data_IF_879067743437
#
_entry.id   IF_879067743437
#
_cell.length_a   1.000
_cell.length_b   1.000
_cell.length_c   1.000
_cell.angle_alpha   90.00
_cell.angle_beta   90.00
_cell.angle_gamma   90.00
#
_symmetry.space_group_name_H-M   'P 1'
#
loop_
_entity.id
_entity.type
_entity.pdbx_description
1 polymer ?
#
# COMPACT_ATOMS: atom_id res chain seq x y z
N UNK A 1 -30.00 -8.28 0.45
CA UNK A 1 -28.89 -9.39 1.59
C UNK A 1 -27.53 -8.65 1.83
N UNK A 2 -26.95 -8.27 0.55
CA UNK A 2 -25.19 -7.93 0.09
C UNK A 2 -25.31 -6.69 1.32
N UNK A 3 -26.23 -5.42 1.17
CA UNK A 3 -25.93 -4.35 2.26
C UNK A 3 -26.00 -4.52 3.90
N UNK A 4 -26.88 -5.56 4.19
CA UNK A 4 -26.98 -6.00 5.83
C UNK A 4 -25.41 -6.91 6.07
N UNK A 5 -24.94 -7.52 5.25
CA UNK A 5 -23.69 -8.49 5.10
C UNK A 5 -22.60 -7.41 5.47
N UNK A 6 -22.36 -6.21 4.32
CA UNK A 6 -21.43 -5.06 4.64
C UNK A 6 -21.87 -3.98 6.01
N UNK A 7 -22.67 -3.96 6.71
CA UNK A 7 -23.67 -3.25 8.09
C UNK A 7 -22.86 -4.33 8.97
N UNK A 8 -22.88 -5.41 8.89
CA UNK A 8 -22.29 -6.46 10.29
C UNK A 8 -20.56 -6.17 10.11
N UNK A 9 -20.37 -6.51 8.90
CA UNK A 9 -18.70 -6.47 8.95
C UNK A 9 -18.48 -5.42 9.00
N UNK A 10 -18.74 -4.20 9.08
CA UNK A 10 -18.38 -2.91 9.55
C UNK A 10 -18.51 -2.68 10.89
N UNK A 11 -19.85 -3.16 11.45
CA UNK A 11 -19.72 -3.03 13.11
C UNK A 11 -18.92 -4.24 13.51
N UNK A 12 -18.11 -4.86 13.28
CA UNK A 12 -17.71 -5.65 14.00
C UNK A 12 -15.91 -5.64 13.85
N UNK A 13 -15.88 -4.49 12.88
CA UNK A 13 -14.24 -4.02 12.74
C UNK A 13 -14.23 -2.97 12.95
N UNK A 14 -15.19 -1.76 12.90
CA UNK A 14 -15.22 -0.55 13.75
C UNK A 14 -14.80 -0.35 15.55
N UNK A 15 -15.09 -2.04 16.06
CA UNK A 15 -14.64 -2.36 17.66
C UNK A 15 -13.51 -1.69 18.23
N UNK A 16 -12.53 -2.08 17.26
CA UNK A 16 -11.29 -2.69 17.12
C UNK A 16 -9.97 -1.67 16.28
N UNK A 17 -10.52 -1.49 15.12
CA UNK A 17 -9.80 -0.95 13.92
C UNK A 17 -9.52 0.43 14.62
N UNK A 18 -10.77 1.56 15.04
CA UNK A 18 -10.21 2.80 15.54
C UNK A 18 -9.50 3.26 16.79
N UNK A 19 -9.55 1.98 17.66
CA UNK A 19 -8.43 2.35 18.98
C UNK A 19 -6.76 2.08 18.38
N UNK A 20 -6.51 1.61 17.01
CA UNK A 20 -5.24 1.62 16.75
C UNK A 20 -5.15 2.89 16.20
N UNK A 21 -5.90 3.63 15.42
CA UNK A 21 -5.91 5.32 14.86
C UNK A 21 -5.87 5.99 15.90
N UNK A 22 -6.49 5.69 17.05
CA UNK A 22 -6.69 6.52 17.98
C UNK A 22 -5.36 6.65 19.04
N UNK A 23 -4.85 6.10 18.98
CA UNK A 23 -3.40 5.16 19.43
C UNK A 23 -1.75 6.75 18.92
N UNK A 24 -2.15 5.86 17.58
CA UNK A 24 -1.47 6.63 16.79
C UNK A 24 -1.51 8.44 16.83
N UNK A 25 -2.62 8.49 16.66
CA UNK A 25 -2.92 10.32 16.78
C UNK A 25 -2.89 10.53 18.18
N UNK A 26 -2.91 10.30 19.12
CA UNK A 26 -2.59 10.36 20.11
C UNK A 26 -0.87 10.67 20.77
N UNK A 27 -0.16 9.81 19.77
CA UNK A 27 1.36 9.83 19.67
C UNK A 27 1.71 11.01 18.78
N UNK A 28 1.06 11.53 17.85
CA UNK A 28 1.12 12.56 16.94
C UNK A 28 0.80 13.88 17.89
N UNK A 29 -0.33 13.87 18.45
CA UNK A 29 -0.81 15.52 19.41
C UNK A 29 1.03 15.11 20.25
N UNK A 30 1.41 14.37 21.20
CA UNK A 30 2.56 14.18 21.82
C UNK A 30 3.71 14.84 20.71
N UNK A 31 3.82 14.51 19.98
CA UNK A 31 5.21 14.76 18.91
C UNK A 31 4.94 16.25 18.67
N UNK A 32 3.61 16.91 18.33
CA UNK A 32 3.58 18.19 17.98
C UNK A 32 3.53 19.10 18.96
N UNK A 33 3.13 18.81 20.30
CA UNK A 33 3.34 19.74 21.05
C UNK A 33 4.69 19.98 21.78
N UNK A 34 5.68 18.59 21.97
CA UNK A 34 6.79 18.87 22.39
C UNK A 34 7.84 19.48 21.22
N UNK A 35 7.37 19.26 20.04
CA UNK A 35 8.11 20.04 18.64
C UNK A 35 7.64 21.84 19.00
N UNK A 36 7.41 22.27 20.15
CA UNK A 36 6.73 23.36 20.16
C UNK A 36 7.47 23.97 21.53
N UNK A 37 7.55 23.26 22.71
CA UNK A 37 7.84 23.28 24.02
C UNK A 37 9.22 22.52 24.57
N UNK A 38 9.75 21.83 23.59
CA UNK A 38 11.29 20.92 24.35
C UNK A 38 12.31 21.35 22.87
N UNK A 39 13.93 20.85 23.85
CA UNK A 39 15.15 21.02 22.81
C UNK A 39 15.01 19.57 21.93
N UNK A 40 15.46 20.02 21.28
CA UNK A 40 16.09 18.44 19.83
C UNK A 40 16.24 17.35 19.91
N UNK A 41 16.68 16.88 21.13
CA UNK A 41 16.99 15.44 22.02
C UNK A 41 15.66 15.26 21.79
N UNK A 42 14.24 15.79 22.62
CA UNK A 42 12.74 15.13 22.75
C UNK A 42 12.71 15.39 21.74
N UNK A 43 12.64 16.05 20.80
CA UNK A 43 11.84 16.01 19.69
C UNK A 43 11.96 14.88 18.66
N UNK A 44 13.58 14.93 18.43
CA UNK A 44 13.95 13.71 18.04
C UNK A 44 13.64 12.61 18.62
N UNK A 45 13.30 12.31 19.80
CA UNK A 45 12.59 10.76 20.50
C UNK A 45 11.35 10.75 20.12
N UNK A 46 10.66 12.18 19.94
CA UNK A 46 9.45 12.08 19.95
C UNK A 46 8.96 11.82 18.46
N UNK A 47 9.15 12.10 17.66
CA UNK A 47 9.44 11.59 16.03
C UNK A 47 9.90 10.42 16.00
N UNK A 48 10.49 9.45 16.77
CA UNK A 48 10.90 8.23 16.52
C UNK A 48 9.14 7.18 17.15
N UNK A 49 9.02 7.37 18.45
CA UNK A 49 8.30 7.08 18.80
C UNK A 49 6.49 7.16 17.66
N UNK A 50 6.63 8.53 17.00
CA UNK A 50 5.29 8.86 16.28
C UNK A 50 5.90 7.84 15.10
N UNK A 51 7.37 7.83 14.60
CA UNK A 51 7.03 6.67 13.62
C UNK A 51 6.67 5.48 13.59
N UNK A 52 7.40 4.93 15.27
CA UNK A 52 7.04 3.60 15.35
C UNK A 52 5.60 3.42 15.46
N UNK A 53 4.98 4.02 15.92
CA UNK A 53 3.26 4.14 16.50
C UNK A 53 2.57 3.91 15.16
N UNK A 54 2.98 5.22 13.91
CA UNK A 54 2.46 4.75 12.44
C UNK A 54 2.32 3.31 12.02
N UNK A 55 3.62 2.62 12.07
CA UNK A 55 4.23 1.38 11.56
C UNK A 55 3.29 0.36 12.36
N UNK A 56 3.25 0.50 13.52
CA UNK A 56 2.44 -0.57 14.50
C UNK A 56 1.08 -0.30 13.82
N UNK A 57 0.31 0.76 14.26
CA UNK A 57 -0.94 0.99 13.50
C UNK A 57 -1.19 0.46 11.86
N UNK A 58 -0.35 0.68 11.28
CA UNK A 58 0.00 -0.47 9.69
C UNK A 58 -0.37 -1.42 10.14
N UNK A 59 0.79 -2.10 10.80
CA UNK A 59 0.67 -3.50 10.91
C UNK A 59 -0.62 -3.99 11.44
N UNK A 60 -0.90 -3.63 12.47
CA UNK A 60 -2.35 -4.18 13.23
C UNK A 60 -3.32 -3.92 12.46
N UNK A 61 -3.79 -2.97 11.56
CA UNK A 61 -4.85 -3.32 10.75
C UNK A 61 -4.49 -4.23 9.80
N UNK A 62 -3.35 -4.20 8.96
CA UNK A 62 -3.14 -5.19 8.33
C UNK A 62 -3.36 -7.03 8.76
N UNK A 63 -2.77 -7.51 10.25
CA UNK A 63 -2.64 -8.22 10.75
C UNK A 63 -4.39 -8.40 11.13
N UNK A 64 -5.21 -7.76 11.46
CA UNK A 64 -6.36 -7.58 12.08
C UNK A 64 -7.40 -7.81 10.95
N UNK A 65 -7.34 -7.46 9.82
CA UNK A 65 -8.08 -7.70 8.39
C UNK A 65 -7.99 -9.29 8.20
N UNK A 66 -6.83 -9.79 8.23
CA UNK A 66 -5.94 -11.19 7.62
C UNK A 66 -6.80 -12.11 8.64
N UNK A 67 -6.69 -11.97 10.12
CA UNK A 67 -6.98 -12.93 11.37
C UNK A 67 -8.58 -13.04 11.18
N UNK A 68 -8.85 -11.56 11.06
CA UNK A 68 -10.79 -11.64 10.62
C UNK A 68 -11.21 -12.30 9.53
N UNK A 69 -10.50 -12.24 8.39
CA UNK A 69 -11.46 -13.15 7.23
C UNK A 69 -10.71 -14.49 7.46
N UNK A 70 -9.33 -15.28 8.17
CA UNK A 70 -9.43 -16.29 8.16
C UNK A 70 -10.84 -16.84 9.35
N UNK A 71 -10.96 -15.92 10.20
CA UNK A 71 -11.52 -16.51 11.37
C UNK A 71 -13.00 -17.17 10.54
N UNK A 72 -13.31 -15.59 10.11
CA UNK A 72 -14.75 -15.82 9.38
C UNK A 72 -15.01 -17.14 8.56
N UNK A 73 -13.83 -17.57 7.56
CA UNK A 73 -14.43 -18.41 6.59
C UNK A 73 -13.51 -19.35 6.39
N UNK A 74 -12.33 -19.66 7.26
CA UNK A 74 -12.02 -20.91 7.05
C UNK A 74 -11.67 -21.51 9.52
N UNK A 75 -12.04 -20.59 10.18
CA UNK A 75 -11.56 -20.57 11.56
C UNK A 75 -12.89 -20.98 12.24
N UNK A 76 -13.41 -20.99 13.54
CA UNK A 76 -14.48 -21.43 14.05
C UNK A 76 -15.48 -20.65 14.13
N UNK A 77 -15.51 -19.26 13.27
CA UNK A 77 -16.86 -18.75 12.86
C UNK A 77 -17.33 -19.64 11.63
N UNK A 78 -16.82 -20.02 10.92
CA UNK A 78 -16.91 -20.54 9.42
C UNK A 78 -18.16 -21.36 9.50
N UNK A 79 -18.50 -21.99 10.10
CA UNK A 79 -20.05 -22.97 10.10
C UNK A 79 -21.07 -21.58 9.92
N UNK A 80 -21.10 -20.58 10.94
CA UNK A 80 -21.91 -19.43 11.35
C UNK A 80 -22.21 -18.92 9.88
N UNK A 81 -21.03 -18.70 9.25
CA UNK A 81 -20.63 -17.70 7.79
C UNK A 81 -21.75 -18.13 6.56
N UNK A 82 -20.94 -19.39 6.68
CA UNK A 82 -21.55 -20.70 5.65
C UNK A 82 -23.27 -20.96 5.51
N UNK A 83 -23.72 -20.86 7.37
CA UNK A 83 -25.47 -21.24 6.91
C UNK A 83 -26.03 -19.72 6.44
N UNK A 84 -25.25 -19.16 6.37
CA UNK A 84 -26.10 -18.15 6.32
C UNK A 84 -26.75 -17.87 4.39
N UNK A 85 -28.03 -17.72 4.75
CA UNK A 85 -28.87 -17.77 3.19
C UNK A 85 -28.28 -16.51 2.07
N UNK A 86 -27.23 -16.63 1.65
CA UNK A 86 -26.50 -15.75 0.79
C UNK A 86 -25.35 -16.40 0.31
N UNK A 87 -24.94 -16.47 -1.28
CA UNK A 87 -23.71 -16.85 -1.65
C UNK A 87 -22.42 -16.54 -1.42
N UNK A 88 -22.10 -17.47 -0.94
CA UNK A 88 -20.39 -17.52 -0.82
C UNK A 88 -19.74 -16.37 -1.33
N UNK A 89 -20.43 -16.00 -2.94
CA UNK A 89 -19.33 -14.59 -3.55
C UNK A 89 -20.01 -13.31 -2.96
N UNK A 90 -21.11 -13.31 -2.44
CA UNK A 90 -21.41 -12.13 -1.51
C UNK A 90 -21.17 -11.78 -0.49
N UNK A 91 -20.54 -12.91 0.05
CA UNK A 91 -20.06 -12.87 1.85
C UNK A 91 -18.42 -12.55 1.70
N UNK A 92 -17.78 -13.27 0.42
CA UNK A 92 -16.42 -12.73 0.29
C UNK A 92 -16.50 -10.94 -0.13
N UNK A 93 -17.28 -10.80 -1.28
CA UNK A 93 -17.18 -9.21 -1.71
C UNK A 93 -17.87 -8.62 -0.08
N UNK A 94 -18.55 -8.87 0.52
CA UNK A 94 -18.76 -7.76 2.16
C UNK A 94 -17.88 -7.83 2.61
N UNK A 95 -16.73 -8.87 3.08
CA UNK A 95 -15.29 -8.46 3.82
C UNK A 95 -14.67 -8.02 3.20
N UNK A 96 -14.41 -8.40 1.67
CA UNK A 96 -13.19 -7.34 1.03
C UNK A 96 -13.58 -6.12 0.67
N UNK A 97 -15.16 -5.43 0.84
CA UNK A 97 -15.33 -4.12 0.62
C UNK A 97 -14.87 -3.41 1.81
N UNK A 98 -15.38 -3.88 2.80
CA UNK A 98 -15.18 -3.47 4.11
C UNK A 98 -13.79 -3.19 4.47
N UNK A 99 -12.52 -4.17 4.49
CA UNK A 99 -11.54 -4.66 4.31
C UNK A 99 -10.76 -3.32 3.71
N UNK A 100 -11.34 -3.35 2.64
CA UNK A 100 -10.22 -2.04 1.49
C UNK A 100 -10.88 -1.16 1.62
N UNK A 101 -12.24 -0.32 2.53
CA UNK A 101 -12.21 0.88 3.31
C UNK A 101 -11.56 1.02 4.34
N UNK A 102 -11.11 0.12 5.52
CA UNK A 102 -10.41 0.39 6.38
C UNK A 102 -8.93 0.47 6.07
N UNK A 103 -8.27 -0.66 5.07
CA UNK A 103 -7.42 -0.36 4.99
C UNK A 103 -6.70 0.75 3.84
N UNK A 104 -7.82 1.56 3.24
CA UNK A 104 -7.32 2.89 1.93
C UNK A 104 -7.75 3.95 3.32
N UNK A 105 -8.12 3.78 3.73
CA UNK A 105 -8.67 4.62 5.36
C UNK A 105 -6.95 4.98 6.29
N UNK A 106 -6.67 3.88 6.45
CA UNK A 106 -5.40 3.21 6.88
C UNK A 106 -3.98 4.28 6.09
N UNK A 107 -3.96 4.14 4.93
CA UNK A 107 -3.50 4.37 3.97
C UNK A 107 -3.29 5.61 4.31
N UNK A 108 -4.66 6.28 3.59
CA UNK A 108 -4.82 8.09 3.26
C UNK A 108 -4.24 9.00 5.07
N UNK A 109 -4.51 8.27 6.17
CA UNK A 109 -4.25 8.51 7.25
C UNK A 109 -2.68 8.76 7.50
N UNK A 110 -1.86 7.67 7.16
CA UNK A 110 -0.54 7.51 7.09
C UNK A 110 -0.10 8.37 6.24
N UNK A 111 -0.28 8.75 5.03
CA UNK A 111 0.06 9.68 4.13
C UNK A 111 -0.02 11.07 4.81
N UNK A 112 -1.13 11.15 5.05
CA UNK A 112 -1.51 12.74 6.05
C UNK A 112 -0.52 13.17 6.85
N UNK A 113 -0.33 12.12 7.75
CA UNK A 113 0.49 11.79 9.37
C UNK A 113 2.03 12.08 8.71
N UNK A 114 2.17 11.72 7.74
CA UNK A 114 3.72 11.77 7.32
C UNK A 114 3.94 13.39 6.88
N UNK A 115 2.74 13.58 5.87
CA UNK A 115 3.47 14.62 5.08
C UNK A 115 2.77 15.85 6.23
N UNK A 116 2.02 15.74 7.51
CA UNK A 116 2.33 16.84 8.82
C UNK A 116 3.46 16.41 9.74
N UNK A 117 4.39 15.55 9.91
CA UNK A 117 5.69 15.35 9.94
C UNK A 117 6.82 16.13 9.03
N UNK A 118 6.38 16.01 7.83
CA UNK A 118 7.13 17.23 7.02
C UNK A 118 7.04 18.17 7.10
N UNK A 119 5.76 19.03 7.04
CA UNK A 119 5.90 20.32 6.97
C UNK A 119 6.06 20.25 8.89
N UNK A 120 6.25 19.83 9.57
CA UNK A 120 7.02 20.39 11.07
C UNK A 120 8.12 20.57 11.10
N UNK A 121 9.07 19.35 10.31
CA UNK A 121 10.56 19.39 10.29
C UNK A 121 10.70 20.33 9.53
N UNK A 122 10.49 21.02 8.46
CA UNK A 122 10.76 22.20 7.67
C UNK A 122 10.23 23.45 8.53
N UNK A 123 9.40 23.34 9.28
CA UNK A 123 9.32 24.64 10.15
C UNK A 123 10.20 24.79 11.17
N UNK A 124 10.81 23.47 11.80
CA UNK A 124 12.25 23.53 12.32
C UNK A 124 13.60 23.90 11.98
N UNK A 125 13.53 23.71 10.80
CA UNK A 125 14.62 24.07 10.04
C UNK A 125 14.80 25.49 9.55
N UNK A 126 13.56 25.98 10.09
CA UNK A 126 13.18 27.71 9.44
C UNK A 126 13.40 27.87 7.90
N UNK A 127 12.93 27.04 7.29
CA UNK A 127 12.91 26.78 5.56
C UNK A 127 11.14 27.60 5.44
N UNK A 128 11.15 28.39 5.12
CA UNK A 128 10.37 29.28 4.24
C UNK A 128 9.03 28.37 3.46
N UNK A 129 7.81 28.11 4.20
CA UNK A 129 7.09 27.36 3.28
C UNK A 129 6.89 27.66 2.34
N UNK A 130 7.02 29.25 1.49
CA UNK A 130 6.33 29.70 0.38
C UNK A 130 7.10 29.33 -0.73
N UNK A 131 8.90 29.10 0.04
CA UNK A 131 9.87 28.53 -0.89
C UNK A 131 9.96 27.18 -1.06
N UNK A 132 9.51 26.22 0.18
CA UNK A 132 9.03 25.01 -0.02
C UNK A 132 7.78 24.63 -1.15
N UNK A 133 6.61 25.31 -0.94
CA UNK A 133 5.53 25.30 -1.92
C UNK A 133 6.06 25.42 -3.23
N UNK A 134 6.70 26.39 -3.59
CA UNK A 134 7.60 26.44 -4.82
C UNK A 134 8.21 25.59 -4.79
N UNK A 135 9.26 24.67 -3.58
CA UNK A 135 10.61 24.37 -3.96
C UNK A 135 9.53 22.42 -4.50
N UNK A 136 8.49 22.36 -3.77
CA UNK A 136 7.62 21.09 -3.79
C UNK A 136 7.20 20.88 -5.09
N UNK A 137 6.30 22.13 -5.52
CA UNK A 137 5.98 22.14 -7.63
C UNK A 137 6.85 21.74 -8.30
N UNK A 138 8.25 22.50 -7.53
CA UNK A 138 9.44 22.41 -8.32
C UNK A 138 9.99 21.01 -8.30
N UNK A 139 10.06 20.26 -7.62
CA UNK A 139 10.73 18.93 -7.66
C UNK A 139 9.35 18.03 -8.10
N UNK A 140 8.34 18.12 -7.77
CA UNK A 140 6.82 17.66 -9.26
C UNK A 140 6.94 18.16 -10.70
N UNK A 141 7.69 19.33 -10.93
CA UNK A 141 8.13 19.86 -12.36
C UNK A 141 9.79 19.11 -12.76
N UNK A 142 10.36 19.38 -11.64
CA UNK A 142 11.39 18.28 -11.79
C UNK A 142 11.61 16.66 -12.02
N UNK A 143 9.82 16.48 -11.38
CA UNK A 143 9.74 14.91 -11.71
C UNK A 143 8.45 14.94 -13.10
N UNK A 144 8.19 15.62 -13.88
CA UNK A 144 8.10 15.98 -15.13
C UNK A 144 6.66 15.99 -14.63
N UNK A 145 6.19 15.84 -13.62
CA UNK A 145 4.37 15.71 -13.32
C UNK A 145 4.16 17.15 -12.98
N UNK A 146 3.17 17.57 -14.16
CA UNK A 146 2.86 19.55 -14.35
C UNK A 146 1.39 19.33 -12.98
N UNK A 147 1.49 19.16 -11.74
CA UNK A 147 0.71 19.06 -10.43
C UNK A 147 0.46 20.24 -10.51
N UNK A 148 -0.80 20.77 -10.29
CA UNK A 148 -1.38 21.56 -9.77
C UNK A 148 -1.28 20.93 -7.96
N UNK A 149 -1.69 21.73 -6.83
CA UNK A 149 -1.83 21.02 -5.68
C UNK A 149 -3.25 19.95 -5.46
N UNK A 150 -4.14 20.24 -6.69
CA UNK A 150 -4.96 19.15 -6.87
C UNK A 150 -4.91 18.15 -7.25
N UNK A 151 -3.82 18.12 -8.02
CA UNK A 151 -3.31 17.03 -9.11
C UNK A 151 -3.10 16.16 -8.50
N UNK A 152 -1.69 16.93 -7.38
CA UNK A 152 -1.15 16.05 -6.66
C UNK A 152 -1.72 15.01 -5.38
N UNK A 153 -3.01 15.50 -5.11
CA UNK A 153 -3.53 14.79 -4.02
C UNK A 153 -4.39 13.65 -4.94
N UNK A 154 -4.73 13.91 -6.34
CA UNK A 154 -5.23 12.59 -7.24
C UNK A 154 -4.29 12.00 -7.40
N UNK A 155 -3.12 12.52 -7.98
CA UNK A 155 -1.70 11.32 -7.63
C UNK A 155 -1.65 10.70 -6.80
N UNK A 156 -1.37 10.80 -5.10
CA UNK A 156 -1.44 10.79 -3.80
C UNK A 156 -2.63 9.31 -3.72
N UNK A 157 -3.80 9.57 -3.90
CA UNK A 157 -5.41 9.04 -4.04
C UNK A 157 -5.24 7.80 -4.51
N UNK A 158 -4.77 7.94 -5.99
CA UNK A 158 -4.90 7.07 -7.02
C UNK A 158 -3.83 6.01 -6.41
N UNK A 159 -2.12 6.54 -5.92
CA UNK A 159 -1.52 5.53 -5.63
C UNK A 159 -1.74 4.50 -4.12
N UNK A 160 -2.52 5.21 -3.30
CA UNK A 160 -3.58 4.68 -2.15
C UNK A 160 -4.02 3.51 -2.35
N UNK A 161 -4.78 4.02 -3.43
CA UNK A 161 -6.14 3.15 -4.05
C UNK A 161 -5.26 1.72 -4.56
N UNK A 162 -4.57 2.06 -5.52
CA UNK A 162 -3.79 0.67 -6.15
C UNK A 162 -2.94 -0.09 -4.91
N UNK A 163 -2.17 0.67 -3.87
CA UNK A 163 -1.44 -0.10 -3.10
C UNK A 163 -1.98 -0.79 -2.31
N UNK A 164 -3.33 0.23 -1.65
CA UNK A 164 -5.05 -1.25 -0.59
C UNK A 164 -4.93 -2.02 -1.62
N UNK A 165 -5.32 -2.19 -2.86
CA UNK A 165 -6.21 -2.83 -3.37
C UNK A 165 -5.13 -4.32 -3.98
N UNK A 166 -4.13 -4.22 -4.29
CA UNK A 166 -2.88 -4.82 -4.48
C UNK A 166 -2.69 -5.76 -3.20
N UNK A 167 -2.38 -4.77 -1.92
CA UNK A 167 -1.99 -5.86 -0.92
C UNK A 167 -3.37 -6.46 -0.89
N UNK A 168 -4.32 -6.16 -0.35
CA UNK A 168 -5.72 -6.97 0.01
C UNK A 168 -6.18 -8.09 -0.91
N UNK A 169 -5.76 -7.45 -2.00
CA UNK A 169 -6.13 -8.90 -3.02
C UNK A 169 -4.75 -10.52 -2.97
N UNK A 170 -3.55 -9.80 -2.68
CA UNK A 170 -2.56 -10.75 -2.10
C UNK A 170 -3.24 -10.99 -0.93
N UNK A 171 -3.63 -10.79 -0.35
CA UNK A 171 -3.96 -10.82 1.39
C UNK A 171 -4.79 -12.21 1.41
N UNK A 172 -6.01 -11.70 0.97
CA UNK A 172 -6.88 -12.49 0.41
C UNK A 172 -6.94 -13.43 -0.23
N UNK A 173 -6.24 -13.54 -1.15
CA UNK A 173 -5.65 -14.77 -2.10
C UNK A 173 -4.85 -16.22 -1.24
N UNK A 174 -3.47 -15.15 -0.25
CA UNK A 174 -3.06 -16.11 0.02
C UNK A 174 -3.64 -16.52 1.62
N UNK A 175 -4.83 -16.02 2.08
CA UNK A 175 -5.31 -16.84 3.26
C UNK A 175 -6.27 -18.00 2.58
N UNK A 176 -6.98 -17.57 1.40
CA UNK A 176 -7.61 -18.21 0.72
C UNK A 176 -7.48 -19.90 0.48
N UNK A 177 -5.93 -19.61 -0.67
CA UNK A 177 -5.15 -20.44 -1.00
C UNK A 177 -4.45 -21.36 0.12
N UNK A 178 -3.93 -20.81 1.64
CA UNK A 178 -3.34 -21.18 2.44
C UNK A 178 -4.63 -21.93 3.21
N UNK A 179 -5.57 -21.69 3.25
CA UNK A 179 -6.86 -22.88 4.27
C UNK A 179 -6.86 -24.22 3.22
N UNK A 180 -7.26 -23.25 1.88
CA UNK A 180 -7.57 -25.00 0.81
C UNK A 180 -6.76 -25.80 0.37
N UNK A 181 -5.84 -25.17 0.65
CA UNK A 181 -4.66 -26.19 0.15
C UNK A 181 -4.07 -27.18 1.32
N UNK A 182 -2.91 -27.95 0.45
CA UNK A 182 -1.69 -28.74 1.18
C UNK A 182 -1.53 -28.13 2.83
N UNK A 183 -1.40 -27.14 2.76
CA UNK A 183 -1.42 -26.05 4.19
C UNK A 183 -2.40 -26.02 5.02
N UNK A 184 -3.52 -26.33 4.47
CA UNK A 184 -5.22 -26.22 5.64
C UNK A 184 -4.81 -26.62 6.41
N UNK A 185 -3.99 -27.93 6.99
CA UNK A 185 -3.89 -28.80 7.79
C UNK A 185 -2.90 -27.94 9.01
N UNK A 186 -2.18 -27.09 8.55
CA UNK A 186 -1.50 -26.29 9.58
C UNK A 186 -2.49 -24.89 10.30
N UNK A 187 -3.86 -25.14 10.17
CA UNK A 187 -4.50 -23.98 11.19
C UNK A 187 -3.79 -22.21 10.09
N UNK A 188 -3.64 -21.28 11.48
CA UNK A 188 -3.19 -20.41 10.68
C UNK A 188 -1.70 -19.97 9.70
N UNK A 189 -0.73 -21.26 10.17
CA UNK A 189 0.54 -21.14 9.80
C UNK A 189 0.21 -20.94 8.09
N UNK A 190 -1.16 -21.32 7.58
CA UNK A 190 -0.92 -21.99 6.01
C UNK A 190 -1.02 -20.76 5.55
N UNK A 191 -1.93 -19.71 6.06
CA UNK A 191 -2.19 -18.78 4.98
C UNK A 191 -1.18 -18.17 5.32
N UNK A 192 0.33 -17.75 6.73
CA UNK A 192 1.41 -17.34 6.42
C UNK A 192 2.57 -17.93 5.73
N UNK A 193 2.10 -19.02 5.40
CA UNK A 193 3.61 -19.83 4.56
C UNK A 193 2.33 -19.00 3.06
N UNK A 194 1.98 -19.64 2.86
CA UNK A 194 1.08 -19.62 1.39
C UNK A 194 1.49 -17.81 0.90
N UNK A 195 1.59 -16.89 1.77
CA UNK A 195 1.53 -15.03 1.67
C UNK A 195 2.83 -15.18 1.63
N UNK A 196 4.28 -16.03 2.39
CA UNK A 196 5.61 -15.48 1.80
C UNK A 196 5.79 -16.01 0.13
N UNK A 197 5.00 -17.09 0.24
CA UNK A 197 5.02 -17.95 -1.32
C UNK A 197 4.59 -17.29 -2.36
N UNK A 198 3.37 -16.54 -2.36
CA UNK A 198 3.12 -15.24 -3.06
C UNK A 198 3.73 -14.26 -3.30
N UNK A 199 4.21 -14.01 -2.26
CA UNK A 199 5.39 -12.61 -2.15
C UNK A 199 6.43 -12.86 -3.08
N UNK A 200 6.98 -13.91 -2.66
CA UNK A 200 8.18 -14.04 -3.42
C UNK A 200 8.00 -14.63 -5.07
N UNK A 201 7.05 -15.16 -5.33
CA UNK A 201 6.07 -15.64 -6.77
C UNK A 201 6.08 -13.89 -7.22
N UNK A 202 5.39 -13.28 -6.60
CA UNK A 202 5.42 -11.71 -7.01
C UNK A 202 6.52 -11.13 -7.55
N UNK A 203 8.05 -11.10 -6.44
CA UNK A 203 9.11 -10.60 -7.14
C UNK A 203 9.55 -11.26 -8.22
N UNK A 204 9.80 -12.28 -8.09
CA UNK A 204 9.96 -13.22 -9.13
C UNK A 204 9.76 -12.82 -10.63
N UNK A 205 8.62 -12.99 -10.75
CA UNK A 205 7.34 -12.29 -11.63
C UNK A 205 8.12 -10.93 -12.12
N UNK A 206 7.59 -10.10 -11.37
CA UNK A 206 8.16 -8.68 -11.16
C UNK A 206 9.82 -8.02 -12.29
N UNK A 207 10.78 -9.37 -11.39
CA UNK A 207 11.70 -9.40 -12.25
C UNK A 207 11.49 -9.42 -13.76
N UNK A 208 11.23 -11.08 -13.96
CA UNK A 208 10.95 -11.89 -15.26
C UNK A 208 9.70 -10.70 -16.21
N UNK A 209 9.15 -9.52 -15.53
CA UNK A 209 8.47 -8.96 -16.25
C UNK A 209 9.24 -7.43 -16.40
N UNK A 210 10.36 -7.38 -15.82
CA UNK A 210 11.47 -5.87 -15.82
C UNK A 210 12.41 -6.64 -17.31
N UNK A 211 12.31 -7.74 -17.04
CA UNK A 211 13.51 -8.43 -18.44
C UNK A 211 12.99 -8.49 -19.73
N UNK A 212 11.34 -9.03 -19.94
CA UNK A 212 11.08 -9.44 -20.71
C UNK A 212 10.10 -8.14 -21.45
N UNK A 213 8.97 -7.10 -21.06
CA UNK A 213 8.52 -6.43 -21.31
C UNK A 213 10.07 -4.92 -21.44
N UNK A 214 10.25 -4.46 -23.01
CA UNK A 214 11.04 -3.63 -22.83
C UNK A 214 10.58 -2.35 -23.03
N UNK A 215 9.68 -1.91 -22.00
CA UNK A 215 8.96 -0.71 -21.66
C UNK A 215 9.46 -0.01 -20.23
N UNK A 216 10.22 1.06 -20.85
CA UNK A 216 10.83 1.78 -19.47
C UNK A 216 10.62 3.52 -19.69
N UNK A 217 10.64 4.08 -18.65
CA UNK A 217 10.25 5.60 -18.53
C UNK A 217 11.92 5.84 -18.30
N UNK A 218 12.35 6.61 -18.89
CA UNK A 218 13.53 7.38 -18.78
C UNK A 218 13.47 8.87 -18.41
N UNK A 219 14.62 8.84 -17.35
CA UNK A 219 14.55 9.89 -16.71
C UNK A 219 15.74 11.09 -18.01
N UNK A 220 15.46 11.67 -17.98
CA UNK A 220 16.60 13.08 -18.73
C UNK A 220 16.65 14.01 -17.80
N UNK A 221 17.86 13.74 -17.53
CA UNK A 221 18.38 14.95 -16.72
C UNK A 221 18.79 16.09 -17.61
N UNK A 222 18.08 17.18 -17.92
CA UNK A 222 18.65 18.42 -18.65
C UNK A 222 20.12 18.91 -18.02
N UNK A 223 20.87 18.70 -18.46
CA UNK A 223 22.06 18.82 -18.08
C UNK A 223 22.60 20.85 -17.68
N UNK A 224 21.57 21.68 -18.28
CA UNK A 224 21.03 22.97 -17.51
C UNK A 224 20.93 23.10 -16.17
N UNK A 225 20.48 22.22 -15.39
CA UNK A 225 21.08 22.56 -13.98
C UNK A 225 22.11 22.92 -13.45
N UNK A 226 23.51 22.46 -14.25
CA UNK A 226 24.44 23.39 -13.47
C UNK A 226 24.50 24.95 -13.59
N UNK A 227 24.18 25.37 -14.52
CA UNK A 227 23.88 26.86 -14.44
C UNK A 227 22.57 27.68 -14.49
N UNK A 228 21.44 26.87 -13.76
CA UNK A 228 20.26 27.62 -13.89
C UNK A 228 19.66 26.79 -12.29
N UNK A 229 20.23 27.47 -10.95
CA UNK A 229 19.74 26.84 -9.91
C UNK A 229 18.53 26.85 -9.26
N UNK A 230 17.75 26.93 -10.44
CA UNK A 230 16.25 26.47 -9.98
C UNK A 230 15.48 26.55 -11.36
N UNK A 231 15.68 25.90 -12.48
CA UNK A 231 14.90 25.85 -13.89
C UNK A 231 15.29 24.61 -14.15
N UNK A 232 15.88 23.17 -13.97
CA UNK A 232 15.77 22.39 -14.39
C UNK A 232 14.45 21.56 -14.91
N UNK A 233 13.73 21.32 -16.01
CA UNK A 233 12.97 20.52 -16.33
C UNK A 233 13.47 18.96 -16.26
N UNK A 234 12.77 18.12 -15.59
CA UNK A 234 13.33 16.96 -16.02
C UNK A 234 12.03 16.13 -16.86
N UNK A 235 12.82 15.55 -18.07
CA UNK A 235 11.49 15.53 -19.07
C UNK A 235 11.59 13.50 -18.87
N UNK A 236 10.44 12.89 -18.74
CA UNK A 236 10.14 11.53 -19.08
C UNK A 236 9.94 11.31 -20.66
N UNK A 237 10.56 10.25 -20.75
CA UNK A 237 10.87 9.72 -22.30
C UNK A 237 10.35 8.00 -22.10
N UNK A 238 9.14 8.16 -22.86
CA UNK A 238 8.74 6.70 -23.03
C UNK A 238 9.97 5.59 -24.27
N UNK A 239 10.90 4.92 -23.13
CA UNK A 239 11.52 4.51 -24.14
C UNK A 239 11.67 2.96 -24.23
N UNK A 240 11.49 2.05 -25.34
CA UNK A 240 11.57 0.42 -25.54
C UNK A 240 12.81 0.00 -25.36
N UNK A 241 13.10 0.47 -23.73
CA UNK A 241 14.87 -0.85 -23.72
C UNK A 241 14.00 -1.49 -22.24
N UNK A 242 15.04 -2.77 -22.14
CA UNK A 242 14.33 -3.38 -20.61
C UNK A 242 16.03 -2.73 -19.56
N UNK A 243 14.98 -2.14 -18.44
CA UNK A 243 15.81 -1.82 -17.52
C UNK A 243 16.91 -2.90 -16.70
N UNK A 244 16.18 -4.06 -16.53
CA UNK A 244 17.39 -5.03 -16.49
C UNK A 244 18.25 -5.51 -16.97
N UNK A 245 17.98 -5.34 -18.72
CA UNK A 245 19.04 -5.42 -19.86
C UNK A 245 20.18 -4.41 -19.90
N UNK A 246 20.31 -3.35 -19.34
CA UNK A 246 20.77 -2.13 -19.25
C UNK A 246 21.09 -2.10 -18.20
N UNK A 247 20.93 -2.79 -16.98
CA UNK A 247 21.75 -2.84 -15.95
C UNK A 247 22.74 -4.06 -15.99
N UNK A 248 22.98 -5.33 -16.40
CA UNK A 248 23.33 -5.81 -16.99
C UNK A 248 24.28 -5.89 -18.02
N UNK A 249 24.07 -4.62 -19.06
CA UNK A 249 25.09 -4.61 -20.01
C UNK A 249 26.17 -3.17 -19.65
N UNK A 250 26.07 -2.95 -18.18
CA UNK A 250 26.68 -2.19 -18.25
C UNK A 250 26.60 -0.40 -18.66
N UNK A 251 25.52 -0.35 -19.11
CA UNK A 251 25.04 1.04 -19.48
C UNK A 251 24.57 1.99 -18.96
N UNK A 252 25.57 3.16 -18.63
CA UNK A 252 25.69 4.24 -17.35
C UNK A 252 24.16 5.04 -17.38
N UNK A 253 22.96 4.42 -18.34
CA UNK A 253 21.74 5.06 -18.37
C UNK A 253 20.54 4.47 -17.36
N UNK A 254 21.44 3.00 -17.10
CA UNK A 254 20.38 1.79 -16.35
C UNK A 254 19.96 3.04 -14.87
N UNK A 255 20.53 3.71 -14.62
CA UNK A 255 19.97 4.07 -13.13
C UNK A 255 18.81 5.43 -13.48
N UNK A 256 18.71 5.18 -14.89
CA UNK A 256 17.33 6.78 -15.42
C UNK A 256 16.53 6.00 -15.84
N UNK A 257 16.44 4.39 -16.04
CA UNK A 257 15.60 4.01 -16.76
C UNK A 257 14.34 3.28 -15.31
N UNK A 258 13.02 3.50 -15.36
CA UNK A 258 12.24 3.17 -14.49
C UNK A 258 11.38 2.04 -14.96
N UNK A 259 11.38 1.09 -14.94
CA UNK A 259 10.95 -0.32 -15.75
C UNK A 259 9.12 -0.32 -15.33
N UNK A 260 8.32 0.17 -16.14
CA UNK A 260 6.83 0.00 -16.33
C UNK A 260 6.23 -1.64 -16.43
N UNK A 261 7.12 -2.35 -17.13
CA UNK A 261 6.53 -3.33 -17.23
C UNK A 261 6.09 -4.61 -15.55
N UNK A 262 7.04 -4.10 -14.85
CA UNK A 262 6.08 -5.05 -13.74
C UNK A 262 5.10 -4.29 -13.85
N UNK A 263 4.73 -2.89 -13.19
CA UNK A 263 3.23 -2.17 -13.45
C UNK A 263 2.07 -2.55 -14.24
N UNK A 264 2.76 -3.15 -15.58
CA UNK A 264 1.68 -3.24 -16.80
C UNK A 264 1.02 -4.77 -16.41
N UNK A 265 1.92 -5.34 -15.28
CA UNK A 265 1.78 -7.20 -15.48
C UNK A 265 1.06 -7.11 -14.19
N UNK A 266 0.95 -6.33 -13.15
CA UNK A 266 0.67 -6.37 -11.79
C UNK A 266 -1.30 -6.36 -11.83
N UNK A 267 -1.97 -5.38 -12.81
CA UNK A 267 -2.97 -5.66 -12.85
C UNK A 267 -3.63 -7.07 -13.41
N UNK A 268 -2.86 -7.89 -14.38
CA UNK A 268 -3.24 -9.30 -15.07
C UNK A 268 -2.83 -10.79 -13.51
N UNK A 269 -1.86 -10.32 -12.68
CA UNK A 269 -1.72 -10.71 -11.59
C UNK A 269 -3.03 -10.47 -10.90
N UNK A 270 -2.84 -9.29 -10.30
CA UNK A 270 -4.09 -9.47 -9.44
C UNK A 270 -5.75 -9.74 -10.33
N UNK A 271 -5.76 -9.55 -10.69
CA UNK A 271 -7.01 -10.31 -11.41
C UNK A 271 -7.14 -11.70 -11.77
N UNK A 272 -6.01 -12.41 -11.80
CA UNK A 272 -6.41 -13.71 -11.77
C UNK A 272 -6.01 -14.64 -10.47
N UNK A 273 -5.69 -13.53 -8.96
CA UNK A 273 -5.73 -13.95 -8.04
C UNK A 273 -7.06 -13.64 -7.19
N UNK A 274 -7.79 -12.17 -7.57
CA UNK A 274 -9.08 -12.46 -7.72
C UNK A 274 -10.14 -13.81 -8.26
N UNK A 275 -9.99 -13.94 -9.51
CA UNK A 275 -10.84 -14.93 -10.30
C UNK A 275 -10.56 -16.44 -9.61
N UNK A 276 -8.95 -16.84 -8.71
CA UNK A 276 -8.97 -18.01 -8.14
C UNK A 276 -9.43 -17.95 -6.86
N UNK A 277 -9.41 -16.59 -6.08
CA UNK A 277 -10.00 -16.84 -4.82
C UNK A 277 -11.66 -17.33 -4.80
N UNK A 278 -12.47 -16.12 -5.31
CA UNK A 278 -13.88 -16.73 -5.93
C UNK A 278 -13.79 -17.99 -5.92
N UNK A 279 -13.06 -18.43 -7.06
CA UNK A 279 -13.20 -20.25 -7.70
C UNK A 279 -12.98 -21.17 -6.31
N UNK A 280 -11.99 -20.55 -5.35
CA UNK A 280 -11.88 -21.52 -3.99
C UNK A 280 -12.88 -21.31 -3.62
N UNK A 281 -13.16 -20.16 -3.02
CA UNK A 281 -14.64 -19.86 -1.99
C UNK A 281 -15.55 -20.60 -2.49
N UNK A 282 -15.78 -20.58 -3.78
CA UNK A 282 -17.08 -21.10 -4.32
C UNK A 282 -17.19 -22.58 -4.07
N UNK A 283 -16.07 -23.64 -4.30
CA UNK A 283 -15.89 -24.86 -4.71
C UNK A 283 -15.16 -25.94 -3.44
N UNK A 284 -13.76 -25.03 -2.66
CA UNK A 284 -13.52 -25.67 -1.89
C UNK A 284 -13.47 -25.14 -0.65
N UNK A 285 -14.74 -24.59 0.14
CA UNK A 285 -15.03 -24.16 1.37
C UNK A 285 -15.53 -25.78 2.26
N UNK A 286 -14.65 -26.16 2.55
CA UNK A 286 -14.50 -27.48 3.31
C UNK A 286 -14.97 -26.99 4.74
N UNK A 287 -15.82 -27.12 5.53
CA UNK A 287 -16.06 -26.93 7.02
C UNK A 287 -15.08 -28.16 7.58
N UNK A 288 -14.21 -28.15 8.20
CA UNK A 288 -13.81 -28.93 9.03
C UNK A 288 -13.81 -28.58 10.61
#
# INVERSE_FOLDING_TARGET
MFGRLLKYELKATSRVIPFAFLISFLFAIFHFLLSRFLGDLAVGASFAFLVLALVTQFIIVWVMLAVRYYKSMYGAEAYLTHTLPASSTSIFWSKFLVAFGWFFVSVVYIAAMVAGLFANLMQMLKVNMDELGGGFEMFLRFLGIPVSGWGLVLVLLFFALTVSLGSLITLYFAVTAGSTSVFGSMGMGGPVIMYILVYIGQQILGIFAGLLIPISLKMNFVEDFANHILGGVMSWELVFESTMLSWFSGNGNAGQLFPLGSYILNPIIYTSMILITVYLVKRKTSLR
#
